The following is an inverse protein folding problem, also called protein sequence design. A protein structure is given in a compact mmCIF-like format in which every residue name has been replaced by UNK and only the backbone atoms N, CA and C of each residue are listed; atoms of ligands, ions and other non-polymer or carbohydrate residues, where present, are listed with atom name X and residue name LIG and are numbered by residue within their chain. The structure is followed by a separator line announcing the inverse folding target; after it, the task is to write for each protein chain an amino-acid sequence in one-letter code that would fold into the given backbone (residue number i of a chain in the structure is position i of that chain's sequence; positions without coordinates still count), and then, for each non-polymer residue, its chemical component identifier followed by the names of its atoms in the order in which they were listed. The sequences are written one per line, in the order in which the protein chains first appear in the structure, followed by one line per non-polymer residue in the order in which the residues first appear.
data_IF_439206774442
#
_entry.id   IF_439206774442
#
_cell.length_a   1.000
_cell.length_b   1.000
_cell.length_c   1.000
_cell.angle_alpha   90.00
_cell.angle_beta   90.00
_cell.angle_gamma   90.00
#
_symmetry.space_group_name_H-M   'P 1'
#
loop_
_entity.id
_entity.type
_entity.pdbx_description
1 polymer ?
#
# COMPACT_ATOMS: atom_id res chain seq x y z
N UNK A 1 -1.94 -43.86 -5.81
CA UNK A 1 -0.85 -43.63 -5.24
C UNK A 1 -0.36 -42.02 -6.26
N UNK A 2 -1.07 -40.76 -5.61
CA UNK A 2 -0.35 -39.83 -4.92
C UNK A 2 1.08 -39.43 -6.02
N UNK A 3 0.52 -38.29 -6.58
CA UNK A 3 1.53 -37.52 -7.01
C UNK A 3 0.97 -36.33 -6.68
N UNK A 4 1.42 -35.90 -5.17
CA UNK A 4 1.23 -34.88 -4.56
C UNK A 4 1.99 -34.09 -5.05
N UNK A 5 1.33 -32.84 -5.69
CA UNK A 5 1.56 -31.59 -5.98
C UNK A 5 2.01 -30.88 -5.09
N UNK A 6 3.40 -30.32 -5.38
CA UNK A 6 4.35 -29.35 -4.00
C UNK A 6 4.15 -27.86 -4.54
N UNK A 7 2.79 -27.20 -4.67
CA UNK A 7 2.61 -25.99 -5.16
C UNK A 7 2.60 -25.34 -3.30
N UNK A 8 3.50 -25.73 -2.50
CA UNK A 8 3.85 -24.83 -1.18
C UNK A 8 5.03 -24.35 -0.88
N UNK A 9 5.85 -23.65 -1.65
CA UNK A 9 7.21 -23.51 -1.39
C UNK A 9 8.10 -22.47 -1.41
N UNK A 10 7.14 -21.01 -1.52
CA UNK A 10 7.02 -19.95 -1.51
C UNK A 10 6.24 -18.62 -0.08
N UNK A 11 6.51 -19.81 1.07
CA UNK A 11 5.96 -19.31 2.67
C UNK A 11 7.65 -18.76 2.55
N UNK A 12 8.04 -17.59 2.19
CA UNK A 12 8.97 -17.12 2.12
C UNK A 12 8.92 -15.98 3.40
N UNK A 13 9.09 -16.39 4.97
CA UNK A 13 8.59 -15.81 5.76
C UNK A 13 9.30 -14.12 6.01
N UNK A 14 8.31 -13.68 5.28
CA UNK A 14 7.93 -12.15 5.05
C UNK A 14 8.08 -11.67 6.48
N UNK A 15 8.69 -10.79 7.13
CA UNK A 15 8.82 -10.58 8.83
C UNK A 15 7.57 -9.89 9.23
N UNK A 16 7.10 -9.23 8.11
CA UNK A 16 6.01 -8.17 8.45
C UNK A 16 4.59 -9.03 8.02
N UNK A 17 4.88 -10.41 7.83
CA UNK A 17 3.30 -10.86 7.66
C UNK A 17 3.18 -12.53 8.01
N UNK A 18 1.83 -12.97 8.21
CA UNK A 18 1.51 -13.98 9.25
C UNK A 18 1.49 -15.14 9.05
N UNK A 19 0.94 -16.40 9.05
CA UNK A 19 1.25 -17.77 8.54
C UNK A 19 0.21 -17.76 7.23
N UNK A 20 -1.15 -16.80 7.13
CA UNK A 20 -2.21 -16.80 6.40
C UNK A 20 -1.80 -15.78 5.55
N UNK A 21 -0.73 -15.16 5.65
CA UNK A 21 -0.38 -13.93 4.37
C UNK A 21 -0.59 -12.86 4.80
N UNK A 22 -1.41 -12.21 5.80
CA UNK A 22 -1.51 -11.26 6.50
C UNK A 22 -0.68 -10.12 7.45
N UNK A 23 -1.21 -8.96 7.02
CA UNK A 23 0.18 -7.85 7.80
C UNK A 23 -0.14 -8.48 9.25
N UNK A 24 0.96 -8.57 9.88
CA UNK A 24 1.22 -8.85 11.54
C UNK A 24 0.22 -7.48 12.12
N UNK A 25 -0.05 -8.03 13.24
CA UNK A 25 -0.99 -7.15 14.09
C UNK A 25 -0.10 -5.81 14.71
N UNK A 26 0.97 -7.07 14.82
CA UNK A 26 2.22 -5.34 15.33
C UNK A 26 2.59 -5.02 14.34
N UNK A 27 3.02 -4.50 13.22
CA UNK A 27 3.69 -4.39 11.96
C UNK A 27 2.55 -3.18 11.73
N UNK A 28 1.16 -3.57 11.25
CA UNK A 28 0.10 -2.57 10.98
C UNK A 28 0.02 -1.61 12.30
N UNK A 29 0.10 -1.54 14.07
CA UNK A 29 -0.20 -0.91 15.14
C UNK A 29 1.29 0.00 14.62
N UNK A 30 2.40 -0.41 14.34
CA UNK A 30 3.73 0.65 14.41
C UNK A 30 3.29 1.50 12.91
N UNK A 31 2.48 1.11 11.70
CA UNK A 31 2.57 1.81 11.05
C UNK A 31 1.45 2.96 11.10
N UNK A 32 0.33 2.68 12.01
CA UNK A 32 -0.83 3.75 12.19
C UNK A 32 -0.05 4.27 13.18
N UNK A 33 0.52 4.18 14.39
CA UNK A 33 1.20 4.73 15.37
C UNK A 33 2.46 5.77 14.60
N UNK A 34 3.20 5.38 13.84
CA UNK A 34 3.54 6.43 13.13
C UNK A 34 3.15 6.98 11.92
N UNK A 35 1.84 6.86 11.68
CA UNK A 35 1.47 7.93 10.54
C UNK A 35 0.38 8.90 11.91
N UNK A 36 0.29 8.78 13.18
CA UNK A 36 -0.31 9.56 14.33
C UNK A 36 0.59 10.32 14.50
N UNK A 37 1.60 9.61 14.64
CA UNK A 37 3.11 10.35 14.78
C UNK A 37 4.04 11.15 14.06
N UNK A 38 2.64 11.39 12.84
CA UNK A 38 4.17 12.13 11.64
C UNK A 38 5.24 11.58 11.07
N UNK A 39 5.36 10.23 12.22
CA UNK A 39 6.89 9.83 12.07
C UNK A 39 7.36 9.21 10.42
N UNK A 40 7.77 10.30 9.87
CA UNK A 40 8.07 10.00 7.99
C UNK A 40 9.07 9.38 8.11
N UNK A 41 10.43 9.15 8.87
CA UNK A 41 11.36 8.38 8.65
C UNK A 41 10.54 7.06 8.95
N UNK A 42 10.08 6.68 9.79
CA UNK A 42 9.37 5.18 10.49
C UNK A 42 8.56 4.71 9.21
N UNK A 43 8.08 5.45 8.82
CA UNK A 43 6.98 5.07 7.52
C UNK A 43 7.55 4.70 6.51
N UNK A 44 8.76 5.62 6.33
CA UNK A 44 9.57 5.15 5.18
C UNK A 44 10.80 3.59 4.91
N UNK A 45 10.85 3.29 6.36
CA UNK A 45 11.24 2.42 6.82
C UNK A 45 10.04 1.24 6.74
N UNK A 46 9.36 1.34 7.14
CA UNK A 46 8.17 0.68 7.04
C UNK A 46 7.72 -0.20 5.87
N UNK A 47 7.80 0.97 4.63
CA UNK A 47 7.57 0.34 3.27
C UNK A 47 8.61 -0.13 2.56
N UNK A 48 9.85 0.67 2.42
CA UNK A 48 11.06 0.05 2.22
C UNK A 48 10.94 -1.12 1.87
N UNK A 49 11.54 -1.83 0.56
CA UNK A 49 11.17 -3.03 -0.01
C UNK A 49 10.37 -3.78 0.51
N UNK A 50 8.90 -3.06 0.25
CA UNK A 50 7.56 -4.07 0.19
C UNK A 50 7.48 -3.51 -1.52
N UNK A 51 6.86 -4.86 -2.02
CA UNK A 51 6.00 -4.31 -3.66
C UNK A 51 5.10 -3.47 -3.23
N UNK A 52 4.89 -3.39 -4.43
CA UNK A 52 3.20 -2.37 -5.05
C UNK A 52 2.08 -3.33 -4.16
N UNK A 53 2.43 -4.46 -4.59
CA UNK A 53 0.36 -5.38 -4.12
C UNK A 53 1.09 -5.40 -2.65
N UNK A 54 2.29 -5.46 -1.90
CA UNK A 54 2.21 -5.75 -0.82
C UNK A 54 2.01 -3.91 -0.12
N UNK A 55 2.37 -2.60 -0.59
CA UNK A 55 1.88 -1.21 0.21
C UNK A 55 0.38 -1.86 -0.29
N UNK A 56 -0.16 -1.80 -1.34
CA UNK A 56 -1.63 -2.19 -1.60
C UNK A 56 -2.31 -2.62 -0.39
N UNK A 57 -1.93 -3.86 -0.21
CA UNK A 57 -2.30 -4.43 0.35
C UNK A 57 -2.79 -4.01 1.95
N UNK A 58 -1.48 -2.82 2.38
CA UNK A 58 -0.62 -2.26 3.71
C UNK A 58 -2.09 -1.11 4.19
N UNK A 59 -2.26 -0.48 2.85
CA UNK A 59 -3.14 0.20 2.75
C UNK A 59 -4.64 -0.22 2.52
N UNK A 60 -5.24 -1.31 2.39
CA UNK A 60 -5.89 -1.88 2.64
C UNK A 60 -7.00 -2.27 4.13
N UNK A 61 -5.48 -2.69 4.58
CA UNK A 61 -5.09 -3.19 6.13
C UNK A 61 -4.95 -2.34 7.24
N UNK A 62 -5.46 -0.92 6.81
CA UNK A 62 -5.55 0.29 8.07
C UNK A 62 -6.92 0.14 7.78
N UNK A 63 -7.26 0.33 9.26
CA UNK A 63 -8.55 0.25 9.33
C UNK A 63 -9.15 1.86 9.50
N UNK A 64 -8.50 2.44 9.67
CA UNK A 64 -8.91 4.01 9.68
C UNK A 64 -8.80 4.65 8.21
N UNK A 65 -10.08 5.48 7.08
CA UNK A 65 -10.23 5.55 6.15
C UNK A 65 -8.83 6.76 5.98
N UNK A 66 -9.05 7.85 7.35
CA UNK A 66 -8.37 9.03 7.06
C UNK A 66 -6.86 8.38 7.52
N UNK A 67 -5.90 7.70 7.57
CA UNK A 67 -5.01 6.90 7.92
C UNK A 67 -4.13 6.72 6.41
N UNK A 68 -5.00 6.30 5.57
CA UNK A 68 -4.53 6.34 4.18
C UNK A 68 -4.29 6.68 3.25
N UNK A 69 -4.80 8.29 3.03
CA UNK A 69 -4.43 9.50 2.63
C UNK A 69 -3.41 10.26 3.15
N UNK A 70 -3.22 9.84 4.26
CA UNK A 70 -2.59 10.26 5.44
C UNK A 70 -0.98 9.96 5.28
N UNK A 71 -0.68 8.50 5.26
CA UNK A 71 0.22 7.61 4.88
C UNK A 71 1.15 8.35 3.78
N UNK A 72 0.31 8.44 2.32
CA UNK A 72 0.47 9.02 1.02
C UNK A 72 1.06 10.30 1.23
N UNK A 73 0.04 11.33 1.96
CA UNK A 73 1.00 12.58 1.92
C UNK A 73 2.24 12.48 2.95
N UNK A 74 2.44 11.50 4.16
CA UNK A 74 3.40 11.90 4.73
C UNK A 74 4.84 11.41 4.10
N UNK A 75 4.32 9.79 2.91
CA UNK A 75 5.50 9.91 2.52
C UNK A 75 5.99 10.49 1.33
N UNK A 76 4.79 11.17 0.73
CA UNK A 76 4.99 12.07 -0.43
C UNK A 76 5.73 11.45 -1.72
N UNK A 77 6.85 12.20 -2.16
CA UNK A 77 7.56 11.24 -3.20
C UNK A 77 8.12 9.72 -2.97
N UNK A 78 8.28 9.57 -1.69
CA UNK A 78 9.06 8.19 -1.39
C UNK A 78 7.76 7.23 -1.40
N UNK A 79 6.36 7.64 -1.37
CA UNK A 79 5.48 6.89 -2.10
C UNK A 79 5.44 6.55 -3.10
N UNK A 80 5.10 5.15 -3.67
CA UNK A 80 4.67 4.44 -5.02
C UNK A 80 3.76 4.79 -5.51
N UNK A 81 3.01 5.23 -6.25
CA UNK A 81 1.45 5.54 -6.73
C UNK A 81 1.03 4.26 -7.66
N UNK A 82 2.35 3.59 -7.74
CA UNK A 82 1.42 2.66 -8.78
C UNK A 82 1.23 1.38 -7.38
N UNK A 83 1.17 1.34 -6.52
CA UNK A 83 0.61 0.44 -5.09
C UNK A 83 -0.78 0.96 -5.47
N UNK A 84 -1.42 1.83 -5.83
CA UNK A 84 -3.28 2.14 -5.73
C UNK A 84 -3.56 1.62 -6.98
N UNK A 85 -2.97 0.43 -7.97
CA UNK A 85 -3.54 0.19 -9.10
C UNK A 85 -3.97 -1.29 -8.55
N UNK A 86 -3.37 -1.78 -7.48
CA UNK A 86 -3.33 -3.13 -6.53
C UNK A 86 -4.99 -3.03 -6.02
N UNK A 87 -5.16 -2.01 -5.38
CA UNK A 87 -6.03 -1.54 -4.72
C UNK A 87 -7.71 -1.82 -5.11
N UNK A 88 -8.70 -2.08 -4.39
CA UNK A 88 -9.87 -1.97 -4.77
C UNK A 88 -10.45 -0.87 -5.12
N UNK A 89 -11.15 -0.70 -6.13
CA UNK A 89 -11.56 0.45 -6.66
C UNK A 89 -12.59 1.34 -5.73
N UNK A 90 -13.36 1.00 -5.03
CA UNK A 90 -13.78 1.57 -4.06
C UNK A 90 -12.50 2.71 -3.41
N UNK A 91 -11.89 1.80 -2.45
CA UNK A 91 -10.44 2.61 -1.75
C UNK A 91 -9.98 3.34 -2.36
N UNK A 92 -9.45 2.95 -3.69
CA UNK A 92 -8.63 3.68 -4.48
C UNK A 92 -9.50 5.24 -5.15
N UNK A 93 -10.37 4.94 -4.96
CA UNK A 93 -11.07 6.58 -5.50
C UNK A 93 -11.04 7.18 -4.46
N UNK A 94 -11.58 6.58 -3.18
CA UNK A 94 -12.02 7.34 -1.90
C UNK A 94 -10.58 8.36 -1.16
N UNK A 95 -9.43 7.33 -1.27
CA UNK A 95 -8.19 8.23 -1.07
C UNK A 95 -8.13 9.26 -2.05
N UNK A 96 -8.04 8.85 -3.72
CA UNK A 96 -7.89 10.26 -4.75
C UNK A 96 -8.89 11.20 -4.45
N UNK A 97 -9.51 11.13 -4.17
CA UNK A 97 -10.69 12.30 -3.40
C UNK A 97 -10.09 12.77 -2.48
N UNK A 98 -9.97 12.14 -1.06
CA UNK A 98 -9.44 12.81 -0.24
C UNK A 98 -7.88 13.26 -0.34
N UNK A 99 -7.27 12.88 -1.18
CA UNK A 99 -5.74 13.78 -1.50
C UNK A 99 -6.02 15.10 -1.62
N UNK A 100 -4.87 15.48 -1.67
CA UNK A 100 -4.77 17.10 -2.06
C UNK A 100 -4.92 17.15 -3.65
N UNK A 101 -5.39 18.08 -4.96
CA UNK A 101 -5.05 17.64 -6.13
C UNK A 101 -3.54 17.71 -6.55
N UNK A 102 -2.41 18.66 -6.24
CA UNK A 102 -1.50 18.32 -6.25
C UNK A 102 -0.42 17.12 -6.80
N UNK A 103 -0.87 16.54 -5.03
CA UNK A 103 -0.34 15.40 -4.41
C UNK A 103 -0.62 14.27 -6.06
N UNK A 104 -2.22 14.30 -5.97
CA UNK A 104 -2.36 13.40 -7.11
C UNK A 104 -1.81 13.39 -8.95
N UNK A 105 -1.58 15.16 -8.49
CA UNK A 105 -1.13 14.93 -9.97
C UNK A 105 0.23 14.91 -9.82
N UNK A 106 1.03 14.95 -8.84
CA UNK A 106 2.76 14.66 -8.80
C UNK A 106 2.54 13.12 -8.71
N UNK A 107 2.20 12.43 -8.45
CA UNK A 107 1.85 10.77 -8.46
C UNK A 107 1.64 10.12 -9.87
N UNK A 108 0.68 10.83 -10.24
CA UNK A 108 0.23 10.27 -11.40
C UNK A 108 1.54 10.25 -12.86
N UNK A 109 2.10 11.76 -12.32
CA UNK A 109 3.16 12.20 -13.73
C UNK A 109 4.32 11.30 -13.35
N UNK A 110 4.82 10.84 -12.55
CA UNK A 110 5.73 9.50 -12.25
C UNK A 110 5.29 8.01 -12.64
N UNK A 111 4.33 7.85 -12.94
CA UNK A 111 3.43 6.66 -13.64
C UNK A 111 3.84 6.32 -14.84
N UNK A 112 3.90 5.09 -15.31
CA UNK A 112 3.73 4.60 -16.44
C UNK A 112 2.26 4.87 -17.53
N UNK A 113 2.19 5.20 -19.09
CA UNK A 113 1.10 5.57 -19.32
C UNK A 113 -0.32 4.64 -18.87
N UNK A 114 0.11 3.18 -18.55
CA UNK A 114 -1.07 2.43 -18.39
C UNK A 114 -1.48 2.92 -17.37
N UNK A 115 -0.87 2.23 -16.45
CA UNK A 115 -1.41 2.52 -14.83
C UNK A 115 -1.97 4.03 -14.27
N UNK A 116 -1.35 4.85 -15.03
CA UNK A 116 -2.10 6.06 -14.58
C UNK A 116 -3.60 6.45 -16.21
N UNK A 117 -3.41 5.83 -16.93
CA UNK A 117 -4.93 5.37 -17.28
C UNK A 117 -6.39 4.71 -16.22
N UNK A 118 -4.81 3.26 -15.93
CA UNK A 118 -6.02 3.03 -14.89
C UNK A 118 -6.36 3.55 -13.72
N UNK A 119 -5.26 4.44 -13.42
CA UNK A 119 -5.87 5.09 -11.96
C UNK A 119 -7.49 5.93 -12.41
N UNK A 120 -7.17 6.90 -13.50
CA UNK A 120 -7.34 7.80 -14.15
C UNK A 120 -9.12 7.34 -14.70
N UNK A 121 -9.63 6.08 -15.15
CA UNK A 121 -10.49 5.34 -15.47
C UNK A 121 -12.25 5.58 -14.73
N UNK A 122 -11.56 5.55 -13.64
CA UNK A 122 -12.66 5.17 -12.01
C UNK A 122 -12.97 6.62 -11.71
N UNK A 123 -12.09 7.69 -11.99
CA UNK A 123 -12.51 9.09 -11.03
C UNK A 123 -13.15 10.06 -12.17
#
# INVERSE_FOLDING_TARGET
MREDDPLTADAVTNPVRDEDGAFRPDFLTRVTDAIAAEDRPALKQAIEGLHEADLGDLIEALESEDDRPRLIELLGKDFDFTALTELDETIRVQILLALKPWIVADGIRDLDSDDAVYILEDL
#
